data_IF_735920695814
#
_entry.id   IF_735920695814
#
_cell.length_a   1.000
_cell.length_b   1.000
_cell.length_c   1.000
_cell.angle_alpha   90.00
_cell.angle_beta   90.00
_cell.angle_gamma   90.00
#
_symmetry.space_group_name_H-M   'P 1'
#
loop_
_entity.id
_entity.type
_entity.pdbx_description
1 polymer ?
#
# COMPACT_ATOMS: atom_id res chain seq x y z
N UNK A 1 -28.40 12.68 -13.74
CA UNK A 1 -27.60 12.38 -12.55
C UNK A 1 -26.34 12.70 -13.83
N UNK A 2 -25.29 13.47 -13.18
CA UNK A 2 -23.91 14.08 -13.87
C UNK A 2 -22.83 12.53 -13.93
N UNK A 3 -22.63 12.27 -15.02
CA UNK A 3 -21.29 11.24 -14.69
C UNK A 3 -19.62 11.83 -14.96
N UNK A 4 -19.08 12.13 -13.47
CA UNK A 4 -18.01 12.35 -13.39
C UNK A 4 -17.04 11.52 -13.44
N UNK A 5 -16.57 11.54 -14.42
CA UNK A 5 -15.22 10.65 -14.59
C UNK A 5 -14.10 11.08 -13.68
N UNK A 6 -13.38 10.16 -13.28
CA UNK A 6 -12.06 10.33 -11.86
C UNK A 6 -11.48 9.24 -13.19
N UNK A 7 -10.18 9.93 -13.21
CA UNK A 7 -8.71 9.53 -13.52
C UNK A 7 -7.85 8.91 -12.41
N UNK A 8 -7.64 7.63 -11.94
CA UNK A 8 -7.03 7.18 -11.01
C UNK A 8 -5.67 6.56 -11.29
N UNK A 9 -4.56 6.54 -10.49
CA UNK A 9 -3.35 5.60 -10.39
C UNK A 9 -3.65 4.51 -8.93
N UNK A 10 -3.27 3.41 -9.67
CA UNK A 10 -3.27 2.39 -8.62
C UNK A 10 -1.89 1.57 -8.36
N UNK A 11 -1.69 2.09 -7.48
CA UNK A 11 -0.13 1.23 -7.14
C UNK A 11 0.06 0.21 -5.73
N UNK A 12 1.24 -0.72 -5.69
CA UNK A 12 1.42 -1.29 -4.39
C UNK A 12 2.56 -1.18 -3.64
N UNK A 13 3.30 -1.24 -2.74
CA UNK A 13 4.19 -0.05 -2.26
C UNK A 13 4.62 -1.53 -1.16
N UNK A 14 5.45 -1.93 -1.03
CA UNK A 14 6.49 -2.72 0.46
C UNK A 14 7.02 -1.39 1.00
N UNK A 15 6.81 -1.31 2.31
CA UNK A 15 7.64 -0.35 3.06
C UNK A 15 8.01 -0.89 4.29
N UNK A 16 9.82 -1.04 4.20
CA UNK A 16 10.47 -1.43 5.25
C UNK A 16 9.93 -0.69 6.87
N UNK A 17 9.73 -1.28 7.83
CA UNK A 17 8.95 -1.69 9.02
C UNK A 17 10.44 -1.10 10.02
N UNK A 18 9.71 -0.37 11.12
CA UNK A 18 10.77 -0.64 12.42
C UNK A 18 10.97 -1.38 12.92
N UNK A 19 12.48 -1.69 13.96
CA UNK A 19 12.44 -2.66 14.50
C UNK A 19 11.88 -3.19 15.60
N UNK A 20 10.80 -1.99 16.21
CA UNK A 20 10.19 -2.21 17.14
C UNK A 20 8.84 -3.30 16.77
N UNK A 21 8.41 -3.39 15.68
CA UNK A 21 7.19 -4.18 15.31
C UNK A 21 7.10 -5.14 15.48
N UNK A 22 6.51 -5.87 16.10
CA UNK A 22 6.66 -7.89 16.54
C UNK A 22 6.83 -8.27 15.47
N UNK A 23 7.37 -9.42 15.16
CA UNK A 23 7.72 -10.20 13.67
C UNK A 23 6.10 -10.86 13.60
N UNK A 24 5.22 -11.23 14.40
CA UNK A 24 4.03 -11.90 14.39
C UNK A 24 3.10 -10.95 12.76
N UNK A 25 3.81 -9.71 13.00
CA UNK A 25 3.21 -8.22 12.27
C UNK A 25 3.93 -7.78 11.51
N UNK A 26 5.12 -8.66 10.40
CA UNK A 26 5.46 -8.33 9.56
C UNK A 26 5.93 -9.11 8.70
N UNK A 27 6.28 -9.19 7.25
CA UNK A 27 6.29 -9.93 6.26
C UNK A 27 7.61 -9.74 5.69
N UNK A 28 7.94 -11.08 4.68
CA UNK A 28 9.37 -10.68 3.62
C UNK A 28 8.44 -10.28 2.15
N UNK A 29 9.01 -8.87 1.37
CA UNK A 29 9.31 -8.72 0.46
C UNK A 29 9.93 -9.04 -0.12
N UNK A 30 10.61 -10.75 -0.82
CA UNK A 30 11.65 -10.99 -1.54
C UNK A 30 11.79 -10.30 -3.36
N UNK A 31 10.99 -9.71 -3.39
CA UNK A 31 11.69 -8.60 -4.49
C UNK A 31 11.86 -7.20 -4.37
N UNK A 32 11.66 -6.86 -3.42
CA UNK A 32 12.49 -5.82 -2.50
C UNK A 32 12.95 -6.18 -1.52
N UNK A 33 13.39 -7.44 -1.15
CA UNK A 33 14.32 -7.97 -0.04
C UNK A 33 14.46 -7.04 1.17
N UNK A 34 13.00 -7.12 1.74
CA UNK A 34 12.97 -5.97 2.78
C UNK A 34 12.27 -6.86 3.80
N UNK A 35 12.31 -6.68 5.53
CA UNK A 35 11.06 -6.93 6.02
C UNK A 35 10.18 -5.98 6.25
N UNK A 36 8.62 -6.12 5.84
CA UNK A 36 8.03 -4.64 5.27
C UNK A 36 6.13 -5.16 5.63
N UNK A 37 5.86 -3.95 5.44
CA UNK A 37 4.54 -4.16 4.67
C UNK A 37 3.78 -3.81 3.78
N UNK A 38 3.30 -4.75 2.89
CA UNK A 38 2.29 -4.34 1.50
C UNK A 38 1.32 -3.21 1.62
N UNK A 39 1.19 -2.32 0.94
CA UNK A 39 -0.17 -0.88 0.98
C UNK A 39 -0.15 -0.99 -0.59
N UNK A 40 -1.64 -0.99 -0.40
CA UNK A 40 -2.13 -0.85 -1.38
C UNK A 40 -2.98 0.48 -1.84
N UNK A 41 -2.18 1.50 -3.02
CA UNK A 41 -2.91 3.23 -2.56
C UNK A 41 -4.12 2.91 -4.44
N UNK A 42 -4.86 3.84 -4.40
CA UNK A 42 -5.55 4.60 -5.05
C UNK A 42 -5.57 5.69 -4.93
N UNK A 43 -5.34 6.48 -5.97
CA UNK A 43 -5.06 7.99 -5.78
C UNK A 43 -5.45 8.76 -7.02
N UNK A 44 -6.26 9.82 -6.75
CA UNK A 44 -6.81 11.17 -8.13
C UNK A 44 -5.79 11.38 -8.51
N UNK A 45 -5.63 11.89 -9.84
CA UNK A 45 -4.48 13.24 -10.52
C UNK A 45 -4.13 14.03 -10.12
N UNK A 46 -4.42 14.35 -8.80
CA UNK A 46 -4.46 15.21 -7.42
C UNK A 46 -3.77 14.67 -6.51
N UNK A 47 -3.42 13.89 -6.47
CA UNK A 47 -2.72 12.41 -5.23
C UNK A 47 -3.74 12.43 -4.08
N UNK A 48 -5.07 12.39 -4.24
CA UNK A 48 -6.11 12.74 -3.08
C UNK A 48 -6.61 10.97 -3.05
N UNK A 49 -6.05 10.58 -1.87
CA UNK A 49 -6.33 8.39 -1.45
C UNK A 49 -7.63 8.33 -1.82
N UNK A 50 -8.04 8.22 -2.86
CA UNK A 50 -9.49 6.90 -2.79
C UNK A 50 -9.56 5.59 -1.98
N UNK A 51 -8.66 4.80 -2.18
CA UNK A 51 -8.62 4.02 -1.39
C UNK A 51 -7.35 3.58 -0.50
N UNK A 52 -7.43 2.81 0.17
CA UNK A 52 -6.18 2.40 1.09
C UNK A 52 -6.43 1.04 1.74
N UNK A 53 -5.24 0.30 1.15
CA UNK A 53 -5.38 -1.39 2.16
C UNK A 53 -4.29 -1.54 2.59
N UNK A 54 -3.81 -2.13 3.33
CA UNK A 54 -3.04 -3.00 4.08
C UNK A 54 -3.04 -4.26 4.00
N UNK A 55 -2.67 -5.53 3.95
CA UNK A 55 -2.27 -6.73 3.88
C UNK A 55 -1.65 -7.15 5.09
N UNK A 56 -2.58 -8.56 5.28
CA UNK A 56 -1.84 -9.33 5.83
C UNK A 56 -0.11 -9.60 6.18
N UNK A 57 0.65 -9.52 6.79
CA UNK A 57 1.93 -10.17 6.40
C UNK A 57 2.16 -11.92 6.01
N UNK A 58 2.59 -11.81 4.78
CA UNK A 58 2.95 -13.08 4.25
C UNK A 58 4.40 -13.15 5.00
#
# INVERSE_FOLDING_TARGET
MWNLLVATVIDSQSVKVAETVGRDSLGYDGAKKINGRKRHLVVDTKGLPLFVMVTSPT
#
